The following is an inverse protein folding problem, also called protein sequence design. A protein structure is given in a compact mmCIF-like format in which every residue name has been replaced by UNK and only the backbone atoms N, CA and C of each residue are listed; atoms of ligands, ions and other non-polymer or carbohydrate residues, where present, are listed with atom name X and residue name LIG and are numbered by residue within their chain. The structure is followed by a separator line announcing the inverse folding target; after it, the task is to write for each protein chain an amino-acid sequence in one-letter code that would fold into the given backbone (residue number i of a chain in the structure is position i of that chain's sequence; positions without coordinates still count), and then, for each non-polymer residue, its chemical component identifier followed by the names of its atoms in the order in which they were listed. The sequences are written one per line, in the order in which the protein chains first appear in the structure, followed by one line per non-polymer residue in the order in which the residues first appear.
data_IF_319843346445
#
_entry.id   IF_319843346445
#
_cell.length_a   1.000
_cell.length_b   1.000
_cell.length_c   1.000
_cell.angle_alpha   90.00
_cell.angle_beta   90.00
_cell.angle_gamma   90.00
#
_symmetry.space_group_name_H-M   'P 1'
#
loop_
_entity.id
_entity.type
_entity.pdbx_description
1 polymer ?
#
# COMPACT_ATOMS: atom_id res chain seq x y z
N UNK A 1 -16.42 27.00 -0.53
CA UNK A 1 -15.26 27.42 0.09
C UNK A 1 -15.08 25.28 0.47
N UNK A 2 -14.38 24.66 -0.31
CA UNK A 2 -13.73 23.38 -0.28
C UNK A 2 -13.18 22.79 0.77
N UNK A 3 -14.27 22.03 1.64
CA UNK A 3 -13.38 21.73 3.04
C UNK A 3 -12.60 20.87 2.66
N UNK A 4 -11.62 21.39 2.91
CA UNK A 4 -10.07 20.26 2.97
C UNK A 4 -10.02 19.30 3.85
N UNK A 5 -10.72 18.13 3.26
CA UNK A 5 -11.15 16.96 4.04
C UNK A 5 -9.36 16.64 4.87
N UNK A 6 -8.97 16.33 6.03
CA UNK A 6 -8.08 16.37 6.60
C UNK A 6 -7.61 14.84 6.16
N UNK A 7 -6.57 15.23 4.89
CA UNK A 7 -5.80 13.95 4.29
C UNK A 7 -4.99 14.15 5.37
N UNK A 8 -5.05 13.05 7.03
CA UNK A 8 -4.15 12.46 7.41
C UNK A 8 -3.70 10.71 7.12
N UNK A 9 -2.48 11.25 6.27
CA UNK A 9 -1.84 10.12 6.61
C UNK A 9 -1.34 9.12 7.71
N UNK A 10 -1.71 8.20 7.96
CA UNK A 10 -2.00 7.38 9.25
C UNK A 10 -0.60 7.08 8.93
N UNK A 11 0.66 6.55 10.02
CA UNK A 11 1.42 6.04 10.24
C UNK A 11 1.35 4.30 10.21
N UNK A 12 1.88 3.74 9.35
CA UNK A 12 1.98 2.47 9.36
C UNK A 12 1.36 1.44 10.86
N UNK A 13 2.23 1.91 11.58
CA UNK A 13 1.42 1.36 13.31
C UNK A 13 0.01 1.38 13.74
N UNK A 14 -0.58 2.66 13.07
CA UNK A 14 -2.04 2.89 13.15
C UNK A 14 -2.62 2.67 12.13
N UNK A 15 -2.63 2.51 11.00
CA UNK A 15 -2.97 1.68 10.10
C UNK A 15 -3.35 0.40 10.19
N UNK A 16 -2.30 -0.25 10.87
CA UNK A 16 -2.55 -1.88 11.10
C UNK A 16 -4.11 -1.99 12.19
N UNK A 17 -3.87 -0.95 12.96
CA UNK A 17 -4.72 -0.88 13.53
C UNK A 17 -6.41 -0.49 13.33
N UNK A 18 -6.00 0.00 12.37
CA UNK A 18 -7.26 0.41 11.94
C UNK A 18 -8.23 -0.76 10.74
N UNK A 19 -8.18 -1.96 11.25
CA UNK A 19 -9.41 -2.77 10.48
C UNK A 19 -10.32 -2.48 10.01
N UNK A 20 -10.74 -2.89 8.68
CA UNK A 20 -12.19 -2.51 7.64
C UNK A 20 -12.33 -1.33 7.80
N UNK A 21 -11.24 -0.11 7.93
CA UNK A 21 -11.23 1.25 7.61
C UNK A 21 -10.72 1.43 6.15
N UNK A 22 -10.70 2.32 5.33
CA UNK A 22 -9.95 2.90 4.34
C UNK A 22 -9.11 4.09 5.31
N UNK A 23 -7.30 3.87 4.82
CA UNK A 23 -6.80 5.06 5.33
C UNK A 23 -5.84 5.20 4.14
N UNK A 24 -5.26 6.36 4.42
CA UNK A 24 -4.16 6.54 3.45
C UNK A 24 -2.99 6.99 4.35
N UNK A 25 -1.59 6.58 3.63
CA UNK A 25 -0.77 5.88 4.17
C UNK A 25 0.47 6.14 3.23
N UNK A 26 1.86 6.71 3.87
CA UNK A 26 2.78 7.31 3.12
C UNK A 26 3.96 6.08 3.47
N UNK A 27 4.91 5.35 3.02
CA UNK A 27 5.81 4.59 3.17
C UNK A 27 6.86 4.11 1.85
N UNK A 28 8.03 3.75 2.96
CA UNK A 28 9.17 3.75 2.04
C UNK A 28 9.28 1.97 1.51
N UNK A 29 9.58 1.47 -0.17
CA UNK A 29 9.26 0.68 -0.56
C UNK A 29 10.71 -0.45 0.20
N UNK A 30 10.82 -1.15 0.82
CA UNK A 30 11.62 -2.28 1.05
C UNK A 30 11.59 -3.55 0.23
N UNK A 31 10.73 -4.10 0.16
CA UNK A 31 10.34 -5.32 -1.09
C UNK A 31 9.21 -4.46 -2.47
N UNK A 32 9.55 -5.65 -3.16
CA UNK A 32 8.59 -5.39 -4.21
C UNK A 32 9.17 -7.19 -4.92
N UNK A 33 7.64 -7.01 -5.01
CA UNK A 33 6.98 -8.89 -5.75
C UNK A 33 6.91 -9.10 -7.13
N UNK A 34 7.27 -9.80 -7.98
CA UNK A 34 6.91 -9.73 -9.57
C UNK A 34 5.86 -9.94 -9.88
N UNK A 35 5.11 -8.70 -10.39
CA UNK A 35 3.89 -8.56 -10.99
C UNK A 35 3.41 -10.47 -11.78
N UNK A 36 1.64 -10.91 -10.87
CA UNK A 36 1.34 -12.01 -11.39
C UNK A 36 0.09 -11.69 -11.79
N UNK A 37 -0.28 -12.42 -12.87
CA UNK A 37 -1.65 -12.51 -13.45
C UNK A 37 -2.52 -13.05 -11.97
N UNK A 38 -4.07 -12.80 -11.66
CA UNK A 38 -4.61 -13.58 -10.93
C UNK A 38 -5.62 -14.93 -11.69
N UNK A 39 -6.17 -15.45 -11.15
CA UNK A 39 -6.91 -16.46 -11.76
C UNK A 39 -8.29 -15.93 -12.32
N UNK A 40 -8.65 -14.50 -12.48
CA UNK A 40 -9.44 -13.66 -13.37
C UNK A 40 -8.54 -13.16 -14.58
N UNK A 41 -9.18 -11.95 -14.39
CA UNK A 41 -8.89 -10.86 -15.60
C UNK A 41 -7.68 -9.65 -15.05
N UNK A 42 -7.72 -9.77 -13.81
CA UNK A 42 -6.94 -8.93 -13.58
C UNK A 42 -5.44 -9.19 -12.94
N UNK A 43 -4.21 -8.23 -12.79
CA UNK A 43 -2.77 -8.39 -12.33
C UNK A 43 -2.55 -7.97 -11.00
N UNK A 44 -1.85 -8.71 -10.28
CA UNK A 44 -1.55 -8.20 -8.87
C UNK A 44 -0.29 -7.89 -8.64
N UNK A 45 0.26 -7.28 -7.86
CA UNK A 45 1.65 -7.13 -7.52
C UNK A 45 1.78 -7.13 -5.83
N UNK A 46 2.17 -7.81 -4.78
CA UNK A 46 2.55 -7.30 -3.60
C UNK A 46 4.11 -6.39 -3.28
N UNK A 47 4.12 -5.51 -2.73
CA UNK A 47 4.85 -4.41 -2.26
C UNK A 47 5.01 -4.73 -0.65
N UNK A 48 6.26 -4.16 0.10
CA UNK A 48 6.12 -4.10 1.22
C UNK A 48 6.70 -2.73 1.47
N UNK A 49 6.26 -1.70 2.32
CA UNK A 49 6.83 -0.59 2.64
C UNK A 49 6.96 -0.71 4.37
N UNK A 50 7.84 0.67 4.75
CA UNK A 50 7.86 1.12 6.16
C UNK A 50 8.24 2.12 6.29
N UNK A 51 7.73 2.83 7.53
CA UNK A 51 7.57 4.45 7.95
C UNK A 51 8.74 4.04 9.34
N UNK A 52 8.60 5.29 9.79
CA UNK A 52 9.49 5.73 11.10
C UNK A 52 8.74 5.11 12.11
N UNK A 53 7.31 4.77 12.36
CA UNK A 53 6.33 3.53 13.19
C UNK A 53 6.52 2.19 12.97
N UNK A 54 7.16 1.60 11.88
CA UNK A 54 7.15 0.05 11.84
C UNK A 54 8.11 -0.18 10.92
N UNK A 55 9.45 -0.12 10.78
CA UNK A 55 10.62 -0.51 10.18
C UNK A 55 10.79 -2.00 9.96
N UNK A 56 10.29 -3.21 11.05
CA UNK A 56 10.31 -4.60 10.81
C UNK A 56 8.83 -5.02 11.51
N UNK A 57 8.26 -6.08 10.74
CA UNK A 57 8.84 -6.54 9.64
C UNK A 57 8.28 -6.24 8.32
N UNK A 58 7.87 -4.89 8.03
CA UNK A 58 7.01 -3.97 7.37
C UNK A 58 5.46 -4.56 7.12
N UNK A 59 4.85 -3.27 6.61
CA UNK A 59 3.45 -3.69 6.02
C UNK A 59 3.42 -4.15 4.56
N UNK A 60 2.86 -5.29 4.37
CA UNK A 60 2.58 -5.74 2.79
C UNK A 60 1.53 -5.26 2.08
N UNK A 61 1.24 -4.85 1.18
CA UNK A 61 0.50 -4.35 0.59
C UNK A 61 -0.03 -4.81 -0.96
N UNK A 62 -1.17 -5.67 -1.31
CA UNK A 62 -1.33 -6.11 -2.09
C UNK A 62 -1.88 -4.96 -3.03
N UNK A 63 -1.46 -5.01 -4.26
CA UNK A 63 -1.93 -3.99 -5.30
C UNK A 63 -2.49 -5.02 -6.49
N UNK A 64 -4.17 -4.45 -7.02
CA UNK A 64 -4.63 -5.33 -7.83
C UNK A 64 -5.01 -4.00 -9.46
N UNK A 65 -5.07 -4.72 -10.52
CA UNK A 65 -5.49 -3.57 -11.82
C UNK A 65 -5.44 -4.79 -12.63
N UNK A 66 -6.45 -4.02 -13.58
CA UNK A 66 -6.54 -4.51 -14.94
C UNK A 66 -5.95 -5.15 -15.97
N UNK A 67 -4.58 -4.19 -15.86
CA UNK A 67 -3.50 -4.88 -16.42
C UNK A 67 -2.20 -4.48 -16.32
N UNK A 68 -1.08 -4.67 -16.91
CA UNK A 68 0.60 -4.67 -15.96
C UNK A 68 1.03 -3.40 -15.76
N UNK A 69 0.80 -2.49 -16.71
CA UNK A 69 0.49 -1.19 -17.02
C UNK A 69 0.15 -0.01 -15.93
N UNK A 70 -0.69 -0.78 -15.38
CA UNK A 70 -1.49 -0.32 -14.08
C UNK A 70 -0.67 -0.32 -13.09
N UNK A 71 0.11 -1.12 -12.56
CA UNK A 71 0.61 -1.68 -11.49
C UNK A 71 1.62 -0.54 -10.80
N UNK A 72 2.00 -0.35 -9.73
CA UNK A 72 3.12 0.51 -9.82
C UNK A 72 4.53 0.26 -10.04
N UNK A 73 5.14 1.09 -10.84
CA UNK A 73 6.48 0.77 -11.37
C UNK A 73 7.33 1.12 -10.47
N UNK A 74 8.06 0.32 -9.72
CA UNK A 74 9.23 0.42 -8.49
C UNK A 74 10.60 -0.06 -9.24
N UNK A 75 11.26 1.48 -8.98
CA UNK A 75 12.24 1.78 -9.90
C UNK A 75 13.48 1.30 -8.80
N UNK A 76 13.30 1.53 -7.89
CA UNK A 76 14.19 0.88 -6.79
C UNK A 76 14.33 0.76 -5.28
N UNK A 77 14.54 0.07 -4.84
CA UNK A 77 14.13 -0.23 -3.23
C UNK A 77 14.62 1.23 -2.59
N UNK A 78 13.86 1.87 -1.72
CA UNK A 78 13.97 2.84 -1.21
C UNK A 78 12.93 4.07 -1.67
N UNK A 79 12.60 3.85 -2.77
CA UNK A 79 11.21 4.89 -3.37
C UNK A 79 10.18 4.96 -2.60
N UNK A 80 9.66 6.23 -2.18
CA UNK A 80 8.38 6.53 -1.34
C UNK A 80 7.01 6.41 -2.29
N UNK A 81 6.46 5.47 -1.60
CA UNK A 81 5.14 5.05 -2.46
C UNK A 81 3.96 5.97 -1.29
N UNK A 82 3.10 6.62 -1.58
CA UNK A 82 1.86 7.01 -1.05
C UNK A 82 0.51 5.96 -1.80
N UNK A 83 -0.41 6.10 -0.50
CA UNK A 83 -1.36 5.28 -0.73
C UNK A 83 -2.47 5.97 -0.70
N UNK A 84 -3.85 5.89 -1.30
CA UNK A 84 -4.96 7.20 -1.03
C UNK A 84 -6.05 6.07 -1.05
N UNK A 85 -6.70 6.25 0.87
CA UNK A 85 -8.06 5.03 0.76
C UNK A 85 -7.72 3.94 0.31
N UNK A 86 -7.02 2.97 0.98
CA UNK A 86 -6.85 1.42 0.78
C UNK A 86 -7.48 1.18 2.26
N UNK A 87 -7.82 0.18 2.10
CA UNK A 87 -8.78 -0.81 2.80
C UNK A 87 -7.64 -1.80 3.72
N UNK A 88 -7.44 -1.42 4.90
CA UNK A 88 -6.79 -2.48 5.61
C UNK A 88 -7.79 -3.47 6.40
N UNK A 89 -6.80 -4.78 5.99
CA UNK A 89 -7.77 -6.19 6.28
C UNK A 89 -6.72 -6.63 7.38
N UNK A 90 -7.21 -7.91 8.07
CA UNK A 90 -6.62 -8.47 9.13
C UNK A 90 -6.10 -9.74 8.11
N UNK A 91 -4.94 -10.02 7.61
CA UNK A 91 -4.50 -11.59 7.20
C UNK A 91 -4.57 -12.33 8.68
N UNK A 92 -5.49 -13.48 8.67
CA UNK A 92 -5.85 -14.60 9.29
C UNK A 92 -5.01 -15.51 8.66
#
# INVERSE_FOLDING_TARGET
MGERDDYRFLDIKDAITSINQKVSLIGVIIECGFPKTTRGTDCFCTIKIVDGSYEKPGLPVNMFAEHFGMLPHVASFGDIIQLSNVMVLLCL
#
